data_IF_783720446094
#
_entry.id   IF_783720446094
#
_cell.length_a   1.000
_cell.length_b   1.000
_cell.length_c   1.000
_cell.angle_alpha   90.00
_cell.angle_beta   90.00
_cell.angle_gamma   90.00
#
_symmetry.space_group_name_H-M   'P 1'
#
loop_
_entity.id
_entity.type
_entity.pdbx_description
1 polymer ?
#
# COMPACT_ATOMS: atom_id res chain seq x y z
N UNK A 1 -31.62 0.56 9.14
CA UNK A 1 -30.73 0.84 8.64
C UNK A 1 -29.51 0.05 9.29
N UNK A 2 -28.94 -1.17 8.94
CA UNK A 2 -27.80 -2.05 8.61
C UNK A 2 -26.07 -1.78 8.21
N UNK A 3 -25.92 -1.16 9.43
CA UNK A 3 -24.63 -1.22 9.45
C UNK A 3 -23.57 -0.97 8.14
N UNK A 4 -23.74 0.45 7.30
CA UNK A 4 -22.78 0.58 6.58
C UNK A 4 -21.57 1.27 6.72
N UNK A 5 -21.38 1.66 8.11
CA UNK A 5 -19.73 2.22 8.58
C UNK A 5 -18.99 1.40 8.61
N UNK A 6 -18.77 -0.48 8.53
CA UNK A 6 -17.91 -1.10 8.19
C UNK A 6 -16.86 -1.09 7.19
N UNK A 7 -17.96 -0.79 6.05
CA UNK A 7 -17.27 -0.88 4.86
C UNK A 7 -16.55 0.64 4.40
N UNK A 8 -17.85 1.80 4.58
CA UNK A 8 -16.16 2.83 4.48
C UNK A 8 -15.26 3.01 5.55
N UNK A 9 -15.15 2.49 6.25
CA UNK A 9 -13.72 2.80 7.38
C UNK A 9 -13.16 1.53 7.07
N UNK A 10 -13.35 0.53 6.80
CA UNK A 10 -12.39 -0.14 6.06
C UNK A 10 -11.95 -0.15 4.48
N UNK A 11 -12.52 0.65 4.06
CA UNK A 11 -12.00 0.96 2.56
C UNK A 11 -10.51 2.88 2.73
N UNK A 12 -11.61 3.45 4.00
CA UNK A 12 -10.72 4.65 4.02
C UNK A 12 -8.75 3.92 5.24
N UNK A 13 -9.42 2.94 5.89
CA UNK A 13 -8.20 2.49 6.23
C UNK A 13 -6.70 1.99 5.67
N UNK A 14 -7.90 1.16 4.54
CA UNK A 14 -6.96 0.54 3.25
C UNK A 14 -6.42 1.33 2.41
N UNK A 15 -7.02 2.56 1.95
CA UNK A 15 -6.81 3.37 1.10
C UNK A 15 -5.37 4.47 2.43
N UNK A 16 -5.68 4.81 3.57
CA UNK A 16 -4.51 5.23 4.63
C UNK A 16 -3.28 4.65 4.56
N UNK A 17 -3.56 3.21 4.67
CA UNK A 17 -2.36 2.27 4.26
C UNK A 17 -1.38 2.35 3.23
N UNK A 18 -2.01 2.19 2.17
CA UNK A 18 -1.54 1.68 1.25
C UNK A 18 -0.87 3.64 1.06
N UNK A 19 -1.18 4.67 1.13
CA UNK A 19 -1.13 5.85 0.99
C UNK A 19 0.27 5.77 1.96
N UNK A 20 0.54 5.82 2.94
CA UNK A 20 1.72 5.73 3.71
C UNK A 20 2.83 4.52 3.76
N UNK A 21 2.66 3.42 3.03
CA UNK A 21 3.24 2.27 2.79
C UNK A 21 3.92 3.30 0.81
N UNK A 22 3.33 3.40 0.43
CA UNK A 22 3.61 4.09 -0.89
C UNK A 22 4.70 5.64 -0.74
N UNK A 23 4.05 6.26 0.11
CA UNK A 23 5.46 7.67 0.59
C UNK A 23 6.66 7.02 1.10
N UNK A 24 6.49 6.07 2.42
CA UNK A 24 8.15 5.56 2.96
C UNK A 24 8.61 4.96 1.59
N UNK A 25 7.94 3.45 0.62
CA UNK A 25 8.84 3.53 -0.44
C UNK A 25 9.60 4.46 -1.10
N UNK A 26 8.80 5.45 -1.55
CA UNK A 26 9.77 6.17 -2.57
C UNK A 26 10.21 7.21 -1.74
N UNK A 27 10.15 7.47 -0.31
CA UNK A 27 10.89 7.82 0.41
C UNK A 27 12.61 7.79 0.45
N UNK A 28 12.39 6.06 0.69
CA UNK A 28 13.69 5.11 0.74
C UNK A 28 14.05 5.28 -0.61
N UNK A 29 13.87 5.45 -1.65
CA UNK A 29 14.17 4.84 -3.02
C UNK A 29 14.91 6.12 -3.02
N UNK A 30 14.49 7.69 -2.72
CA UNK A 30 14.75 8.95 -2.51
C UNK A 30 16.48 9.19 -1.85
N UNK A 31 15.78 8.78 -0.68
CA UNK A 31 17.28 8.73 0.18
C UNK A 31 18.62 7.82 -0.06
N UNK A 32 18.27 6.82 -0.39
CA UNK A 32 18.75 5.77 -1.03
C UNK A 32 19.66 6.42 -2.06
N UNK A 33 19.08 7.26 -3.18
CA UNK A 33 19.65 7.30 -4.47
C UNK A 33 19.91 8.64 -5.00
N UNK A 34 19.45 9.23 -3.74
CA UNK A 34 19.52 10.78 -3.73
C UNK A 34 21.19 11.52 -3.97
N UNK A 35 22.29 10.73 -4.19
CA UNK A 35 23.58 11.16 -4.23
C UNK A 35 24.20 10.86 -5.81
N UNK A 36 22.89 10.09 -6.31
CA UNK A 36 23.21 9.61 -7.90
C UNK A 36 22.23 10.44 -8.96
N UNK A 37 21.85 11.58 -9.00
CA UNK A 37 20.61 12.32 -9.76
C UNK A 37 20.80 11.79 -11.40
N UNK A 38 22.00 10.92 -11.78
CA UNK A 38 22.21 10.69 -13.01
C UNK A 38 21.50 9.48 -13.06
N UNK A 39 20.68 8.64 -12.19
CA UNK A 39 20.04 7.18 -12.37
C UNK A 39 18.59 7.70 -12.56
N UNK A 40 18.17 8.62 -12.32
CA UNK A 40 16.67 9.26 -11.78
C UNK A 40 15.52 8.41 -12.55
N UNK A 41 15.90 8.01 -14.08
CA UNK A 41 15.00 7.34 -14.84
C UNK A 41 15.25 5.74 -14.23
N UNK A 42 15.73 5.39 -14.00
CA UNK A 42 16.01 3.96 -13.52
C UNK A 42 15.35 3.70 -11.67
N UNK A 43 15.18 4.97 -10.84
CA UNK A 43 14.65 5.30 -9.42
C UNK A 43 13.25 5.21 -10.06
N UNK A 44 12.60 5.97 -11.05
CA UNK A 44 11.76 6.25 -11.10
C UNK A 44 10.83 4.59 -12.08
N UNK A 45 11.36 4.13 -12.56
CA UNK A 45 11.11 2.57 -13.36
C UNK A 45 11.19 1.51 -11.87
N UNK A 46 12.21 1.72 -10.95
CA UNK A 46 12.47 0.81 -10.00
C UNK A 46 11.10 0.67 -8.78
N UNK A 47 11.13 2.51 -8.64
CA UNK A 47 9.38 2.87 -7.63
C UNK A 47 8.51 2.49 -8.29
N UNK A 48 7.98 2.64 -9.74
CA UNK A 48 6.95 1.94 -10.30
C UNK A 48 6.75 0.25 -10.08
N UNK A 49 7.89 -0.25 -9.82
CA UNK A 49 7.99 -1.82 -10.11
C UNK A 49 7.36 -2.53 -8.29
N UNK A 50 8.10 -1.48 -7.48
CA UNK A 50 8.03 -1.46 -6.43
C UNK A 50 6.81 -1.39 -5.54
N UNK A 51 5.85 -0.23 -6.30
CA UNK A 51 4.19 -0.10 -5.98
C UNK A 51 3.54 -0.70 -6.86
N UNK A 52 3.51 -1.88 -7.74
CA UNK A 52 2.86 -2.37 -8.10
C UNK A 52 2.98 -3.56 -6.95
N UNK A 53 4.39 -4.38 -7.13
CA UNK A 53 4.44 -5.61 -5.85
C UNK A 53 3.72 -5.21 -4.31
N UNK A 54 4.55 -3.92 -3.98
CA UNK A 54 3.50 -3.08 -2.79
C UNK A 54 2.02 -3.05 -2.55
N UNK A 55 1.90 -3.52 -3.72
CA UNK A 55 -0.33 -3.18 -3.74
C UNK A 55 -0.46 -4.54 -3.76
N UNK A 56 0.18 -5.31 -4.47
CA UNK A 56 0.07 -6.57 -4.34
C UNK A 56 -0.38 -7.46 -2.97
N UNK A 57 1.10 -7.31 -2.25
CA UNK A 57 1.12 -7.65 -0.78
C UNK A 57 0.34 -6.92 -0.26
N UNK A 58 -0.20 -5.56 -0.32
CA UNK A 58 -1.14 -4.99 0.85
C UNK A 58 -2.39 -5.68 0.36
N UNK A 59 -2.79 -5.89 -0.89
CA UNK A 59 -3.85 -6.64 -0.93
C UNK A 59 -4.05 -8.28 -0.29
N UNK A 60 -3.20 -8.60 -0.80
CA UNK A 60 -2.56 -10.51 0.29
C UNK A 60 -2.73 -10.07 1.62
N UNK A 61 -2.30 -9.16 2.37
CA UNK A 61 -2.09 -8.95 4.04
C UNK A 61 -3.29 -8.84 3.81
N UNK A 62 -4.37 -7.34 3.19
CA UNK A 62 -6.04 -7.39 3.48
C UNK A 62 -6.78 -8.64 3.28
N UNK A 63 -6.24 -9.30 2.63
CA UNK A 63 -6.96 -10.41 2.15
C UNK A 63 -6.59 -11.38 3.79
N UNK A 64 -5.32 -11.93 4.06
CA UNK A 64 -5.37 -12.51 5.33
C UNK A 64 -5.85 -11.96 6.76
N UNK A 65 -6.27 -11.02 6.43
CA UNK A 65 -6.74 -10.17 7.84
C UNK A 65 -8.50 -10.21 7.32
N UNK A 66 -9.07 -11.28 8.34
CA UNK A 66 -10.11 -11.86 8.49
C UNK A 66 -10.80 -10.71 9.30
N UNK A 67 -10.86 -9.55 8.28
CA UNK A 67 -11.57 -8.18 9.32
C UNK A 67 -13.34 -8.28 9.02
N UNK A 68 -13.61 -9.30 10.03
CA UNK A 68 -15.17 -9.07 9.87
C UNK A 68 -15.83 -10.60 9.17
N UNK A 69 -15.07 -11.64 9.15
CA UNK A 69 -15.18 -12.85 8.76
C UNK A 69 -16.75 -13.15 10.04
N UNK A 70 -17.74 -12.99 9.86
CA UNK A 70 -18.49 -13.99 10.96
C UNK A 70 -18.71 -14.86 10.26
N UNK A 71 -18.28 -16.42 10.49
CA UNK A 71 -18.29 -17.33 10.24
C UNK A 71 -19.50 -17.33 10.87
N UNK A 72 -20.65 -17.55 10.06
CA UNK A 72 -21.90 -17.95 10.17
C UNK A 72 -21.56 -19.47 10.03
N UNK A 73 -21.50 -20.34 11.29
CA UNK A 73 -22.15 -21.40 11.53
C UNK A 73 -23.77 -21.81 10.62
#
# INVERSE_FOLDING_TARGET
MRTERSTRARSLVKSVTFRISATVLTMILVFTFSEKTSLALKIGIADFISKIILYYFHERIWNLISWGSHVKT
#
